data_IF_377397639855
#
_entry.id   IF_377397639855
#
_cell.length_a   1.000
_cell.length_b   1.000
_cell.length_c   1.000
_cell.angle_alpha   90.00
_cell.angle_beta   90.00
_cell.angle_gamma   90.00
#
_symmetry.space_group_name_H-M   'P 1'
#
loop_
_entity.id
_entity.type
_entity.pdbx_description
1 polymer ?
#
# COMPACT_ATOMS: atom_id res chain seq x y z
N UNK A 1 30.40 -22.70 -22.37
CA UNK A 1 30.46 -21.98 -20.93
C UNK A 1 29.60 -20.47 -21.08
N UNK A 2 28.75 -19.74 -19.87
CA UNK A 2 27.96 -18.86 -19.88
C UNK A 2 26.85 -18.50 -20.92
N UNK A 3 25.82 -18.91 -19.52
CA UNK A 3 24.73 -18.14 -19.19
C UNK A 3 24.56 -18.26 -17.53
N UNK A 4 25.70 -17.79 -17.15
CA UNK A 4 25.24 -17.53 -15.54
C UNK A 4 23.90 -16.33 -15.33
N UNK A 5 23.30 -16.83 -14.60
CA UNK A 5 21.94 -16.60 -13.73
C UNK A 5 21.38 -15.13 -14.11
N UNK A 6 20.19 -15.13 -14.28
CA UNK A 6 19.75 -13.79 -13.84
C UNK A 6 19.29 -14.35 -12.66
N UNK A 7 19.77 -13.25 -11.66
CA UNK A 7 19.62 -13.51 -10.57
C UNK A 7 18.35 -12.52 -10.04
N UNK A 8 17.33 -13.13 -8.97
CA UNK A 8 16.39 -12.70 -8.83
C UNK A 8 16.65 -11.38 -7.94
N UNK A 9 16.88 -10.61 -8.65
CA UNK A 9 16.60 -9.32 -8.05
C UNK A 9 15.79 -8.81 -7.34
N UNK A 10 15.24 -9.27 -6.40
CA UNK A 10 14.12 -8.59 -5.26
C UNK A 10 13.62 -7.13 -6.12
N UNK A 11 12.59 -6.69 -5.54
CA UNK A 11 12.07 -5.31 -6.74
C UNK A 11 12.95 -4.23 -5.73
N UNK A 12 13.74 -3.47 -6.58
CA UNK A 12 14.50 -2.33 -6.02
C UNK A 12 13.08 -1.27 -5.06
N UNK A 13 13.11 -1.23 -3.78
CA UNK A 13 12.73 -0.21 -3.39
C UNK A 13 12.62 1.33 -3.78
N UNK A 14 11.81 2.31 -4.42
CA UNK A 14 11.54 3.58 -4.84
C UNK A 14 11.13 4.81 -3.33
N UNK A 15 11.49 5.74 -3.53
CA UNK A 15 11.48 6.85 -2.51
C UNK A 15 11.28 8.19 -3.48
N UNK A 16 11.61 8.33 -4.30
CA UNK A 16 11.52 9.58 -5.48
C UNK A 16 10.05 9.02 -6.22
N UNK A 17 8.87 10.04 -5.17
CA UNK A 17 7.75 10.27 -5.65
C UNK A 17 7.65 11.07 -6.90
N UNK A 18 8.18 11.91 -7.53
CA UNK A 18 8.25 13.16 -8.27
C UNK A 18 8.31 12.24 -9.53
N UNK A 19 9.34 10.86 -9.66
CA UNK A 19 8.96 10.14 -10.64
C UNK A 19 8.24 9.32 -10.68
N UNK A 20 6.71 9.37 -9.97
CA UNK A 20 5.85 8.77 -10.25
C UNK A 20 5.02 9.22 -11.45
N UNK A 21 4.46 8.69 -12.36
CA UNK A 21 3.27 9.44 -13.27
C UNK A 21 2.42 10.61 -12.18
N UNK A 22 2.13 11.23 -13.19
CA UNK A 22 0.76 12.45 -12.71
C UNK A 22 -0.25 12.20 -12.37
N UNK A 23 -1.01 10.69 -13.34
CA UNK A 23 -2.15 10.54 -12.48
C UNK A 23 -1.94 9.77 -11.04
N UNK A 24 -1.04 8.73 -11.13
CA UNK A 24 -0.75 7.80 -9.99
C UNK A 24 -0.92 9.07 -8.46
N UNK A 25 0.46 10.19 -9.01
CA UNK A 25 0.48 11.45 -7.71
C UNK A 25 -0.97 12.06 -7.24
N UNK A 26 -1.43 12.41 -8.17
CA UNK A 26 -2.71 12.71 -8.19
C UNK A 26 -3.94 12.06 -7.46
N UNK A 27 -3.72 10.49 -7.66
CA UNK A 27 -4.41 9.10 -6.71
C UNK A 27 -3.89 9.41 -5.30
N UNK A 28 -2.81 9.29 -5.16
CA UNK A 28 -2.19 9.66 -3.39
C UNK A 28 -2.37 10.75 -3.26
N UNK A 29 -2.30 12.13 -3.62
CA UNK A 29 -2.97 13.40 -2.81
C UNK A 29 -4.33 13.49 -2.56
N UNK A 30 -5.23 12.60 -3.48
CA UNK A 30 -6.89 12.62 -3.20
C UNK A 30 -6.94 11.61 -1.70
N UNK A 31 -6.33 10.75 -1.89
CA UNK A 31 -6.82 9.54 -1.23
C UNK A 31 -5.74 10.12 0.42
N UNK A 32 -4.72 10.68 0.59
CA UNK A 32 -3.77 11.47 1.51
C UNK A 32 -4.69 12.63 2.05
N UNK A 33 -5.17 13.59 1.27
CA UNK A 33 -6.44 14.46 1.71
C UNK A 33 -7.43 13.86 2.31
N UNK A 34 -8.16 12.74 1.99
CA UNK A 34 -9.16 12.04 2.34
C UNK A 34 -8.79 11.49 3.65
N UNK A 35 -7.77 11.10 3.69
CA UNK A 35 -7.29 10.06 5.15
C UNK A 35 -7.14 11.56 6.14
N UNK A 36 -6.31 12.35 6.09
CA UNK A 36 -5.92 13.50 6.79
C UNK A 36 -7.14 14.22 7.49
N UNK A 37 -8.10 14.15 6.55
CA UNK A 37 -9.39 14.93 7.28
C UNK A 37 -9.62 14.13 8.98
N UNK A 38 -9.20 12.50 8.66
CA UNK A 38 -10.06 12.27 10.27
C UNK A 38 -11.75 11.65 9.60
N UNK A 39 -12.41 12.28 8.50
CA UNK A 39 -13.56 11.87 8.54
C UNK A 39 -13.52 10.90 7.25
N UNK A 40 -14.16 9.27 7.60
CA UNK A 40 -14.08 8.09 6.79
C UNK A 40 -14.99 8.35 5.65
N UNK A 41 -15.86 8.85 5.70
CA UNK A 41 -16.61 9.29 4.38
C UNK A 41 -16.41 9.88 3.20
N UNK A 42 -15.37 10.92 3.36
CA UNK A 42 -14.46 11.39 2.95
C UNK A 42 -13.52 10.86 1.65
N UNK A 43 -13.64 9.20 2.34
CA UNK A 43 -13.08 8.05 1.12
C UNK A 43 -13.68 8.14 -0.26
N UNK A 44 -15.14 8.27 0.18
CA UNK A 44 -15.94 7.78 -0.73
C UNK A 44 -16.18 7.87 -2.04
N UNK A 45 -15.76 10.01 -2.20
CA UNK A 45 -15.57 9.75 -3.37
C UNK A 45 -14.30 9.56 -4.24
N UNK A 46 -13.39 9.63 -3.48
CA UNK A 46 -12.17 8.86 -4.03
C UNK A 46 -12.51 7.33 -4.18
N UNK A 47 -13.13 6.57 -4.11
CA UNK A 47 -13.82 5.26 -4.39
C UNK A 47 -14.73 5.63 -5.63
N UNK A 48 -15.23 6.47 -5.46
CA UNK A 48 -16.23 6.34 -6.73
C UNK A 48 -15.05 7.22 -7.91
N UNK A 49 -14.08 8.04 -8.14
CA UNK A 49 -13.66 8.34 -8.86
C UNK A 49 -12.77 7.30 -10.07
N UNK A 50 -12.73 5.95 -9.28
CA UNK A 50 -12.44 5.20 -10.05
C UNK A 50 -13.46 4.88 -10.84
N UNK A 51 -13.97 4.27 -12.27
CA UNK A 51 -14.83 3.35 -12.81
C UNK A 51 -15.12 2.20 -12.20
N UNK A 52 -14.21 0.94 -10.95
CA UNK A 52 -14.22 0.19 -10.74
C UNK A 52 -13.76 0.44 -9.02
N UNK A 53 -14.15 0.12 -8.16
CA UNK A 53 -14.29 0.45 -6.67
C UNK A 53 -12.62 -0.09 -6.24
N UNK A 54 -11.93 0.27 -5.67
CA UNK A 54 -10.82 -0.13 -5.44
C UNK A 54 -11.21 -2.14 -4.38
N UNK A 55 -10.27 -3.35 -4.27
CA UNK A 55 -10.66 -4.01 -3.45
C UNK A 55 -9.81 -3.87 -1.98
N UNK A 56 -11.02 -4.05 -1.44
CA UNK A 56 -10.55 -3.48 0.39
C UNK A 56 -10.88 -4.88 1.22
N UNK A 57 -10.83 -5.79 0.34
CA UNK A 57 -10.61 -6.93 0.92
C UNK A 57 -10.75 -8.06 -0.21
N UNK A 58 -10.09 -9.54 0.07
CA UNK A 58 -10.61 -10.17 -1.13
C UNK A 58 -11.25 -10.80 -1.49
N UNK A 59 -12.15 -10.86 -0.41
CA UNK A 59 -13.68 -11.25 -0.91
C UNK A 59 -14.22 -9.69 -1.65
N UNK A 60 -15.09 -9.72 -2.22
CA UNK A 60 -16.39 -8.81 -2.62
C UNK A 60 -16.88 -8.09 -1.32
N UNK A 61 -17.01 -6.66 -1.38
CA UNK A 61 -17.56 -5.82 -0.88
C UNK A 61 -17.97 -4.50 -1.07
N UNK A 62 -19.76 -4.45 -0.90
CA UNK A 62 -20.85 -3.49 -1.28
C UNK A 62 -20.30 -2.16 -0.90
N UNK A 63 -19.94 -2.17 0.64
CA UNK A 63 -19.67 -1.27 1.24
C UNK A 63 -18.24 -0.70 1.71
N UNK A 64 -16.72 -0.52 0.90
CA UNK A 64 -15.65 -0.34 1.53
C UNK A 64 -15.58 0.33 2.88
N UNK A 65 -16.54 1.57 3.01
CA UNK A 65 -16.43 2.29 4.34
C UNK A 65 -17.04 1.45 5.08
N UNK A 66 -18.12 0.83 5.58
CA UNK A 66 -18.66 0.11 6.42
C UNK A 66 -17.75 -1.13 6.76
N UNK A 67 -16.67 -1.74 6.11
CA UNK A 67 -16.19 -2.75 6.42
C UNK A 67 -15.22 -1.92 6.97
N UNK A 68 -14.73 -0.85 6.54
CA UNK A 68 -13.56 -0.40 7.74
C UNK A 68 -13.82 0.16 8.98
N UNK A 69 -15.03 1.03 9.13
CA UNK A 69 -15.48 0.61 10.40
C UNK A 69 -15.54 -0.28 11.36
N UNK A 70 -15.94 -1.49 10.53
CA UNK A 70 -15.94 -2.28 11.47
C UNK A 70 -14.45 -3.48 11.75
N UNK A 71 -13.73 -3.19 11.00
CA UNK A 71 -12.18 -3.46 11.57
C UNK A 71 -12.00 -2.86 12.11
N UNK A 72 -12.03 -1.59 11.90
CA UNK A 72 -11.61 -0.20 12.79
C UNK A 72 -11.39 -0.68 14.32
N UNK A 73 -10.31 -0.64 14.85
CA UNK A 73 -10.22 -0.57 16.79
C UNK A 73 -11.03 0.56 17.32
N UNK A 74 -11.24 1.97 16.58
CA UNK A 74 -12.30 2.51 17.63
C UNK A 74 -13.92 2.71 16.91
N UNK A 75 -13.55 1.87 15.67
CA UNK A 75 -15.39 1.40 15.56
C UNK A 75 -15.79 2.56 14.29
N UNK A 76 -14.87 3.61 14.17
CA UNK A 76 -15.00 5.22 13.21
C UNK A 76 -13.88 5.08 11.94
N UNK A 77 -12.83 4.38 12.07
CA UNK A 77 -11.95 3.94 11.06
C UNK A 77 -10.98 4.47 10.55
N UNK A 78 -10.73 5.47 12.02
CA UNK A 78 -9.58 6.46 11.96
C UNK A 78 -8.28 5.66 11.87
N UNK A 79 -7.99 4.47 12.89
CA UNK A 79 -6.82 3.68 12.90
C UNK A 79 -6.60 3.41 11.37
N UNK A 80 -7.72 2.86 10.43
CA UNK A 80 -7.43 2.26 8.55
C UNK A 80 -6.73 4.09 8.21
N UNK A 81 -7.23 4.63 8.84
CA UNK A 81 -7.18 5.95 7.90
C UNK A 81 -5.40 6.23 8.28
N UNK A 82 -4.92 6.13 9.72
CA UNK A 82 -3.61 6.53 9.48
C UNK A 82 -2.77 5.66 9.11
N UNK A 83 -3.36 4.23 9.40
CA UNK A 83 -2.39 3.43 8.46
C UNK A 83 -2.20 3.20 7.08
N UNK A 84 -3.16 3.76 6.75
CA UNK A 84 -3.00 4.23 4.77
C UNK A 84 -2.39 5.04 4.65
N UNK A 85 -2.60 6.23 5.74
CA UNK A 85 -1.49 7.54 5.71
C UNK A 85 0.48 7.12 5.58
N UNK A 86 0.27 6.00 6.58
CA UNK A 86 1.95 5.51 6.89
C UNK A 86 2.22 5.13 5.59
N UNK A 87 1.13 3.82 4.97
CA UNK A 87 1.53 3.33 3.88
C UNK A 87 1.50 4.19 2.66
N UNK A 88 0.68 5.46 2.58
CA UNK A 88 1.05 5.95 1.25
C UNK A 88 2.64 7.07 1.26
N UNK A 89 2.88 6.97 2.59
CA UNK A 89 3.91 7.81 2.39
C UNK A 89 5.70 7.32 2.63
N UNK A 90 5.42 5.87 2.67
CA UNK A 90 6.64 4.61 2.39
C UNK A 90 7.12 4.60 1.13
N UNK A 91 8.60 3.96 1.24
CA UNK A 91 8.83 3.54 -0.12
C UNK A 91 7.81 2.97 -0.67
N UNK A 92 8.10 2.88 -2.19
CA UNK A 92 7.57 1.81 -3.48
C UNK A 92 7.70 0.86 -4.53
N UNK A 93 7.62 -0.13 -5.12
CA UNK A 93 7.95 -0.69 -6.18
C UNK A 93 7.17 -0.41 -6.90
N UNK A 94 7.52 -0.48 -8.23
CA UNK A 94 7.16 -0.70 -9.76
C UNK A 94 6.95 -2.15 -10.00
N UNK A 95 6.15 -2.71 -10.29
CA UNK A 95 5.99 -4.65 -10.50
C UNK A 95 5.44 -4.06 -11.76
N UNK A 96 5.78 -5.62 -12.93
CA UNK A 96 4.86 -5.75 -14.10
C UNK A 96 5.24 -4.34 -15.27
N UNK A 97 4.64 -5.12 -16.64
CA UNK A 97 4.83 -4.19 -17.72
C UNK A 97 3.51 -3.81 -18.04
N UNK A 98 3.32 -3.03 -18.98
CA UNK A 98 2.05 -2.54 -19.74
C UNK A 98 1.47 -2.45 -19.26
N UNK A 99 0.28 -3.61 -19.18
CA UNK A 99 -1.36 -3.40 -19.16
C UNK A 99 -1.10 -4.24 -17.46
N UNK A 100 -0.72 -4.89 -17.50
CA UNK A 100 -0.18 -5.40 -15.55
C UNK A 100 1.07 -4.38 -14.62
N UNK A 101 1.17 -3.13 -15.75
CA UNK A 101 2.12 -2.09 -14.53
C UNK A 101 1.01 -1.91 -13.61
N UNK A 102 2.07 -1.53 -12.15
CA UNK A 102 1.69 -1.23 -11.03
C UNK A 102 2.08 -0.99 -10.01
N UNK A 103 2.00 0.06 -9.51
CA UNK A 103 3.08 0.95 -7.80
C UNK A 103 2.21 0.38 -6.98
N UNK A 104 3.22 -0.11 -5.87
CA UNK A 104 2.55 -0.87 -5.08
C UNK A 104 3.87 -0.38 -3.41
N UNK A 105 2.87 0.18 -2.38
CA UNK A 105 3.14 0.65 -1.30
C UNK A 105 2.44 -0.52 -0.22
N UNK A 106 3.22 -0.41 0.92
CA UNK A 106 5.02 -0.31 0.72
C UNK A 106 5.76 -1.41 -0.29
N UNK A 107 6.97 -1.09 -0.05
CA UNK A 107 7.34 -1.93 -0.72
C UNK A 107 7.77 -3.34 -0.27
N UNK A 108 7.57 -3.70 1.01
CA UNK A 108 7.37 -4.77 1.86
C UNK A 108 7.21 -5.69 1.43
N UNK A 109 5.39 -5.42 0.63
CA UNK A 109 4.71 -6.43 0.20
C UNK A 109 5.38 -6.93 -0.94
N UNK A 110 6.30 -6.67 -1.46
CA UNK A 110 7.09 -7.59 -2.71
C UNK A 110 8.09 -7.96 -2.56
N UNK A 111 8.99 -7.02 -1.61
CA UNK A 111 10.35 -7.53 -1.46
C UNK A 111 10.87 -8.42 -0.04
N UNK A 112 9.43 -8.70 0.69
CA UNK A 112 9.03 -9.12 1.99
C UNK A 112 10.21 -8.44 2.89
N UNK A 113 10.27 -9.14 4.31
CA UNK A 113 10.67 -8.29 5.30
C UNK A 113 12.32 -9.40 5.66
N UNK A 114 12.77 -10.41 5.24
CA UNK A 114 14.21 -11.14 5.19
C UNK A 114 14.94 -9.95 4.81
N UNK A 115 16.36 -10.20 6.06
CA UNK A 115 17.33 -9.00 5.66
C UNK A 115 17.46 -7.99 5.88
N UNK A 116 16.50 -7.21 6.90
CA UNK A 116 16.33 -5.65 6.36
C UNK A 116 17.37 -4.93 7.13
N UNK A 117 17.46 -4.00 6.69
CA UNK A 117 18.65 -3.31 7.01
C UNK A 117 18.30 -2.43 8.20
N UNK A 118 19.15 -2.02 9.68
CA UNK A 118 18.40 -1.13 10.32
C UNK A 118 17.54 -0.09 9.81
N UNK A 119 17.57 0.74 9.12
CA UNK A 119 16.64 2.00 8.54
C UNK A 119 15.39 1.66 7.96
N UNK A 120 15.47 -0.16 7.32
CA UNK A 120 13.95 -0.41 6.51
C UNK A 120 13.51 -1.16 8.05
N UNK A 121 14.01 -1.67 9.15
CA UNK A 121 13.31 -1.96 10.43
C UNK A 121 12.36 -1.02 10.86
N UNK A 122 13.35 0.76 10.80
CA UNK A 122 12.84 1.55 11.18
C UNK A 122 11.34 1.88 10.52
N UNK A 123 11.59 2.02 8.92
CA UNK A 123 10.57 2.36 8.21
C UNK A 123 9.26 1.21 8.20
N UNK A 124 9.56 0.08 8.43
CA UNK A 124 8.31 -1.68 8.39
C UNK A 124 7.67 -0.76 10.07
N UNK A 125 8.54 -0.30 11.40
CA UNK A 125 8.00 0.87 12.49
C UNK A 125 7.14 1.48 12.27
N UNK A 126 7.36 2.36 11.08
CA UNK A 126 6.57 3.37 11.22
C UNK A 126 4.94 3.15 10.61
N UNK A 127 5.40 1.72 9.54
CA UNK A 127 3.47 1.41 8.90
C UNK A 127 3.20 0.68 9.65
N UNK A 128 3.92 -0.28 10.54
CA UNK A 128 3.16 -1.66 11.30
C UNK A 128 3.62 -1.41 12.82
N UNK A 129 2.75 -1.65 13.41
CA UNK A 129 3.00 -1.77 14.85
C UNK A 129 3.84 -2.49 15.28
N UNK A 130 5.03 -1.98 16.52
CA UNK A 130 5.91 -3.13 16.20
C UNK A 130 5.55 -4.82 16.87
N UNK A 131 4.29 -4.90 17.89
CA UNK A 131 3.62 -5.90 18.26
C UNK A 131 3.52 -7.25 17.01
N UNK A 132 2.83 -6.16 15.83
CA UNK A 132 2.91 -7.31 14.54
C UNK A 132 3.81 -7.40 13.53
N UNK A 133 4.83 -6.37 13.52
CA UNK A 133 6.18 -6.32 13.06
C UNK A 133 7.07 -7.38 13.31
N UNK A 134 6.98 -7.70 14.66
CA UNK A 134 7.56 -8.91 15.46
C UNK A 134 7.26 -10.14 14.63
N UNK A 135 6.33 -10.55 14.61
CA UNK A 135 5.48 -11.60 14.18
C UNK A 135 6.14 -12.11 12.62
N UNK A 136 5.96 -10.80 11.66
CA UNK A 136 6.20 -10.58 10.23
C UNK A 136 7.47 -11.04 9.85
N UNK A 137 8.32 -10.32 10.57
CA UNK A 137 10.16 -10.67 10.70
C UNK A 137 10.24 -12.14 10.87
N UNK A 138 9.92 -12.12 11.89
CA UNK A 138 10.03 -14.14 12.34
C UNK A 138 9.30 -14.93 11.05
N UNK A 139 8.28 -14.25 10.43
CA UNK A 139 7.86 -15.03 8.83
C UNK A 139 8.79 -14.46 8.00
N UNK A 140 9.40 -13.52 7.66
CA UNK A 140 10.03 -13.17 7.03
C UNK A 140 9.30 -12.28 5.07
N UNK A 141 7.89 -12.38 5.94
CA UNK A 141 6.71 -12.09 5.09
C UNK A 141 5.76 -11.18 5.30
N UNK A 142 5.52 -9.85 4.68
CA UNK A 142 4.97 -8.57 5.25
C UNK A 142 3.25 -9.22 5.20
N UNK A 143 2.06 -8.87 5.59
CA UNK A 143 1.23 -9.49 5.72
C UNK A 143 0.50 -7.89 6.38
N UNK A 144 0.15 -6.60 6.36
CA UNK A 144 0.00 -5.59 6.55
C UNK A 144 -0.78 -5.03 5.38
N UNK A 145 -1.80 -3.62 5.79
CA UNK A 145 -1.98 -3.31 4.65
C UNK A 145 -0.88 -2.37 3.35
N UNK A 146 -1.40 -3.39 2.16
CA UNK A 146 -0.85 -3.06 1.08
C UNK A 146 -1.78 -1.98 0.13
N UNK A 147 -1.50 -0.95 -0.63
CA UNK A 147 -1.74 -0.30 -1.93
C UNK A 147 -1.13 -0.30 -3.24
N UNK A 148 -1.98 -0.72 -4.36
CA UNK A 148 -1.84 -0.75 -5.50
C UNK A 148 -2.55 0.40 -6.70
N UNK A 149 -1.57 1.14 -7.14
CA UNK A 149 -2.17 2.15 -8.72
C UNK A 149 -1.67 1.71 -9.58
N UNK A 150 -2.15 1.80 -10.88
CA UNK A 150 -1.89 1.64 -12.39
C UNK A 150 -1.15 2.88 -12.87
N UNK A 151 -0.54 2.79 -13.85
CA UNK A 151 0.34 4.01 -14.28
C UNK A 151 -0.95 5.07 -14.15
N UNK A 152 -2.36 4.78 -14.81
CA UNK A 152 -2.91 5.32 -15.67
C UNK A 152 -3.88 6.28 -13.87
N UNK A 153 -3.28 6.31 -13.04
CA UNK A 153 -4.26 6.52 -11.95
C UNK A 153 -5.09 5.86 -10.69
N UNK A 154 -5.71 4.77 -11.78
CA UNK A 154 -6.57 4.09 -11.55
C UNK A 154 -5.79 3.40 -9.87
N UNK A 155 -6.90 2.93 -8.90
CA UNK A 155 -6.45 2.79 -7.57
C UNK A 155 -7.32 1.34 -7.64
N UNK A 156 -6.56 -0.09 -7.52
CA UNK A 156 -7.16 -0.97 -8.16
C UNK A 156 -7.35 -1.73 -6.71
N UNK A 157 -6.47 -1.55 -5.57
CA UNK A 157 -6.61 -2.20 -4.38
C UNK A 157 -6.06 -1.91 -2.52
N UNK A 158 -6.57 -1.34 -1.65
CA UNK A 158 -6.10 -1.08 -0.25
C UNK A 158 -6.62 -2.54 0.29
N UNK A 159 -5.40 -3.76 0.64
CA UNK A 159 -5.82 -4.85 1.10
C UNK A 159 -5.09 -5.12 2.83
N UNK A 160 -5.22 -5.73 3.44
CA UNK A 160 -4.49 -6.21 4.26
C UNK A 160 -4.10 -7.90 4.65
#
# INVERSE_FOLDING_TARGET
MAAAAAADQAPKALYDFNALPDPVKRMLEQIAAAAQSGEIENMRPVFESNELKPMVATAYVDDPIALWKKVSADGSGRDVLAAMLDVVSSGYVRMGQGDQEMYVWPYFAETGLSGLSPSQEVELYRIVPPSLAVAMKRSGKYSYYRLGIAPNGVWHYFLQ
#
